data_IF_026789840783
#
_entry.id   IF_026789840783
#
_cell.length_a   1.000
_cell.length_b   1.000
_cell.length_c   1.000
_cell.angle_alpha   90.00
_cell.angle_beta   90.00
_cell.angle_gamma   90.00
#
_symmetry.space_group_name_H-M   'P 1'
#
loop_
_entity.id
_entity.type
_entity.pdbx_description
1 polymer ?
#
# COMPACT_ATOMS: atom_id res chain seq x y z
N UNK A 1 0.28 -6.28 -7.55
CA UNK A 1 0.51 -6.06 -9.00
C UNK A 1 -1.00 -6.36 -9.74
N UNK A 2 -1.73 -5.35 -10.89
CA UNK A 2 -2.60 -5.43 -11.85
C UNK A 2 -2.53 -6.26 -12.82
N UNK A 3 -2.48 -7.80 -12.92
CA UNK A 3 -1.87 -8.35 -13.81
C UNK A 3 -3.64 -8.73 -14.69
N UNK A 4 -3.39 -8.41 -16.19
CA UNK A 4 -4.80 -8.29 -16.81
C UNK A 4 -5.08 -10.03 -17.18
N UNK A 5 -6.39 -10.67 -16.55
CA UNK A 5 -6.81 -12.09 -16.76
C UNK A 5 -6.69 -12.59 -17.95
N UNK A 6 -6.76 -11.61 -19.30
CA UNK A 6 -7.00 -11.74 -20.69
C UNK A 6 -5.73 -12.40 -21.35
N UNK A 7 -4.57 -11.53 -20.59
CA UNK A 7 -3.03 -11.11 -21.64
C UNK A 7 -2.06 -12.13 -20.61
N UNK A 8 -1.99 -11.92 -19.34
CA UNK A 8 -1.11 -12.33 -18.67
C UNK A 8 -0.33 -11.62 -18.04
N UNK A 9 -0.39 -10.17 -19.04
CA UNK A 9 0.63 -9.54 -18.06
C UNK A 9 0.04 -8.18 -17.75
N UNK A 10 0.76 -7.66 -17.05
CA UNK A 10 0.67 -6.44 -16.41
C UNK A 10 0.52 -5.42 -17.39
N UNK A 11 0.05 -3.90 -17.74
CA UNK A 11 0.04 -2.49 -18.46
C UNK A 11 1.92 -2.63 -18.81
N UNK A 12 2.72 -2.42 -17.82
CA UNK A 12 3.78 -2.37 -17.90
C UNK A 12 4.61 -2.80 -19.09
N UNK A 13 4.46 -4.60 -18.08
CA UNK A 13 5.28 -4.99 -19.44
C UNK A 13 4.87 -4.96 -20.70
N UNK A 14 3.40 -5.30 -21.05
CA UNK A 14 3.17 -4.68 -22.33
C UNK A 14 3.79 -3.32 -23.24
N UNK A 15 3.83 -2.38 -22.23
CA UNK A 15 4.57 -0.99 -22.90
C UNK A 15 5.73 -0.52 -22.97
N UNK A 16 6.06 -1.47 -22.05
CA UNK A 16 7.77 -1.12 -21.62
C UNK A 16 8.75 -2.23 -21.43
N UNK A 17 8.19 -3.18 -21.56
CA UNK A 17 9.08 -4.25 -21.04
C UNK A 17 9.24 -5.05 -20.05
N UNK A 18 9.58 -4.47 -19.42
CA UNK A 18 9.56 -4.35 -17.59
C UNK A 18 8.67 -3.50 -16.37
N UNK A 19 8.60 -4.90 -15.17
CA UNK A 19 7.75 -3.84 -14.33
C UNK A 19 8.89 -2.78 -13.61
N UNK A 20 8.35 -1.80 -13.46
CA UNK A 20 9.14 -0.53 -12.93
C UNK A 20 8.93 -0.92 -11.14
N UNK A 21 9.95 -0.88 -10.48
CA UNK A 21 10.22 -1.05 -9.31
C UNK A 21 10.89 0.57 -9.12
N UNK A 22 10.29 0.76 -7.54
CA UNK A 22 9.92 1.87 -6.83
C UNK A 22 11.78 1.92 -6.85
N UNK A 23 12.64 3.22 -6.87
CA UNK A 23 13.79 3.48 -6.67
C UNK A 23 13.43 3.57 -5.05
N UNK A 24 14.28 3.40 -4.09
CA UNK A 24 14.18 3.88 -2.69
C UNK A 24 15.55 4.33 -2.08
N UNK A 25 16.82 4.49 -3.27
CA UNK A 25 17.89 5.25 -3.27
C UNK A 25 18.15 6.04 -4.04
N UNK A 26 18.79 7.73 -4.34
CA UNK A 26 18.99 7.90 -5.46
C UNK A 26 20.61 8.05 -5.15
N UNK A 27 21.02 8.18 -6.85
CA UNK A 27 22.51 8.32 -6.47
C UNK A 27 22.76 9.61 -6.36
N UNK A 28 24.11 10.03 -5.64
CA UNK A 28 24.43 11.05 -4.97
C UNK A 28 24.73 12.21 -6.01
N UNK A 29 25.40 12.07 -6.79
CA UNK A 29 26.10 11.94 -8.61
C UNK A 29 25.23 11.76 -9.80
N UNK A 30 24.52 12.13 -9.87
CA UNK A 30 23.56 12.01 -11.12
C UNK A 30 23.81 12.40 -12.49
N UNK A 31 24.38 11.89 -13.63
CA UNK A 31 24.92 12.00 -15.05
C UNK A 31 24.36 13.90 -15.71
N UNK A 32 23.49 13.32 -15.28
CA UNK A 32 22.26 14.78 -15.79
C UNK A 32 21.35 15.63 -14.65
N UNK A 33 21.34 16.93 -14.12
CA UNK A 33 21.13 17.81 -12.92
C UNK A 33 19.35 17.58 -13.57
N UNK A 34 18.77 17.25 -14.55
CA UNK A 34 17.22 17.29 -14.67
C UNK A 34 16.29 15.79 -14.40
N UNK A 35 17.27 14.77 -14.54
CA UNK A 35 17.57 13.23 -14.00
C UNK A 35 16.91 13.58 -12.50
N UNK A 36 17.66 14.04 -11.66
CA UNK A 36 17.44 14.29 -10.14
C UNK A 36 16.48 14.99 -9.78
N UNK A 37 15.99 16.05 -10.44
CA UNK A 37 14.68 16.88 -9.51
C UNK A 37 13.73 15.68 -10.28
N UNK A 38 13.91 15.35 -11.22
CA UNK A 38 12.73 14.19 -11.69
C UNK A 38 12.22 13.36 -10.33
N UNK A 39 13.60 12.69 -10.20
CA UNK A 39 13.93 11.37 -9.49
C UNK A 39 13.28 12.24 -8.15
N UNK A 40 13.97 12.95 -7.69
CA UNK A 40 13.62 13.54 -6.37
C UNK A 40 11.87 13.68 -5.92
N UNK A 41 10.86 14.38 -7.26
CA UNK A 41 9.88 14.26 -7.09
C UNK A 41 8.86 13.15 -7.29
N UNK A 42 9.76 12.06 -7.90
CA UNK A 42 8.82 10.87 -7.65
C UNK A 42 9.19 10.29 -6.32
N UNK A 43 10.06 10.29 -5.82
CA UNK A 43 10.20 9.96 -4.41
C UNK A 43 9.12 10.73 -3.08
N UNK A 44 8.98 11.94 -3.23
CA UNK A 44 7.81 13.02 -2.82
C UNK A 44 6.46 12.76 -3.34
N UNK A 45 6.17 12.77 -4.15
CA UNK A 45 5.24 11.74 -4.83
C UNK A 45 4.99 10.39 -4.07
N UNK A 46 5.70 9.64 -4.01
CA UNK A 46 5.41 8.42 -3.47
C UNK A 46 5.34 8.43 -2.12
N UNK A 47 6.23 9.37 -1.08
CA UNK A 47 6.16 9.88 -0.07
C UNK A 47 4.52 10.41 0.22
N UNK A 48 3.95 11.00 -0.41
CA UNK A 48 2.66 11.47 0.22
C UNK A 48 1.64 10.60 -0.59
N UNK A 49 1.56 9.89 -1.27
CA UNK A 49 0.75 8.58 -1.58
C UNK A 49 0.79 7.60 -0.26
N UNK A 50 1.91 7.43 0.41
CA UNK A 50 1.69 6.67 1.10
C UNK A 50 0.89 6.72 2.39
N UNK A 51 1.68 8.36 2.67
CA UNK A 51 0.56 9.15 3.86
C UNK A 51 -0.96 9.20 3.75
N UNK A 52 -1.27 9.26 2.19
CA UNK A 52 -2.81 9.51 1.80
C UNK A 52 -3.37 7.95 2.19
N UNK A 53 -2.59 7.17 1.93
CA UNK A 53 -2.95 5.52 2.28
C UNK A 53 -2.96 5.25 3.78
N UNK A 54 -2.30 5.41 4.03
CA UNK A 54 -2.42 5.46 5.86
C UNK A 54 -3.57 6.25 6.49
N UNK A 55 -3.63 7.31 5.97
CA UNK A 55 -4.94 8.49 6.83
C UNK A 55 -6.05 7.45 6.00
N UNK A 56 -6.05 7.16 4.98
CA UNK A 56 -7.36 6.47 4.20
C UNK A 56 -7.53 5.11 5.09
N UNK A 57 -6.68 4.32 5.59
CA UNK A 57 -6.90 3.67 6.34
C UNK A 57 -7.23 3.90 7.86
N UNK A 58 -6.88 4.35 8.57
CA UNK A 58 -7.45 4.99 9.27
C UNK A 58 -8.48 5.80 9.48
N UNK A 59 -9.04 6.28 7.90
CA UNK A 59 -10.70 6.54 8.31
C UNK A 59 -11.72 5.58 7.97
N UNK A 60 -11.48 4.29 6.90
CA UNK A 60 -11.93 3.34 7.10
C UNK A 60 -12.33 2.37 8.40
N UNK A 61 -10.91 1.99 9.35
CA UNK A 61 -10.86 1.75 9.82
C UNK A 61 -12.07 2.33 11.20
N UNK A 62 -12.09 3.19 11.26
CA UNK A 62 -12.93 4.34 12.19
C UNK A 62 -14.68 3.75 11.77
N UNK A 63 -14.38 4.27 10.98
CA UNK A 63 -15.93 4.00 10.27
C UNK A 63 -16.41 2.24 10.20
N UNK A 64 -15.58 1.69 9.82
CA UNK A 64 -15.53 -0.22 10.13
C UNK A 64 -15.92 -0.36 11.35
N UNK A 65 -15.28 0.20 12.56
CA UNK A 65 -15.75 -0.36 13.67
C UNK A 65 -16.74 0.52 14.28
N UNK A 66 -17.23 1.84 13.93
CA UNK A 66 -18.40 2.38 14.23
C UNK A 66 -19.86 1.26 14.20
N UNK A 67 -19.69 0.46 13.11
CA UNK A 67 -20.49 -0.68 12.82
C UNK A 67 -21.05 -2.02 13.14
N UNK A 68 -19.07 -2.17 14.19
CA UNK A 68 -19.11 -3.18 14.57
C UNK A 68 -20.05 -3.69 16.04
N UNK A 69 -20.99 -4.66 16.44
CA UNK A 69 -21.67 -4.61 17.60
C UNK A 69 -20.45 -3.84 18.87
N UNK A 70 -20.74 -3.65 20.02
CA UNK A 70 -19.89 -3.73 21.00
C UNK A 70 -19.53 -4.59 21.37
N UNK A 71 -18.30 -4.92 21.31
CA UNK A 71 -17.77 -6.20 21.95
C UNK A 71 -18.40 -6.67 23.42
N UNK A 72 -18.78 -7.71 23.63
CA UNK A 72 -19.03 -8.09 24.85
C UNK A 72 -17.70 -8.33 25.94
N UNK A 73 -17.73 -7.72 27.16
CA UNK A 73 -16.50 -7.29 27.99
C UNK A 73 -16.42 -8.72 28.42
N UNK A 74 -15.49 -9.57 27.92
CA UNK A 74 -15.07 -10.84 28.37
C UNK A 74 -14.04 -10.73 29.74
N UNK A 75 -14.32 -11.48 30.65
CA UNK A 75 -14.01 -11.63 31.93
C UNK A 75 -13.27 -12.47 32.41
N UNK A 76 -12.12 -12.58 32.95
CA UNK A 76 -11.13 -13.66 33.44
C UNK A 76 -12.47 -15.16 34.04
N UNK A 77 -12.33 -15.88 33.31
CA UNK A 77 -13.33 -17.26 33.49
C UNK A 77 -13.88 -17.33 32.64
N UNK A 78 -14.35 -16.67 31.94
CA UNK A 78 -15.36 -16.57 30.53
C UNK A 78 -15.06 -18.05 30.11
N UNK A 79 -15.78 -18.40 29.05
CA UNK A 79 -15.74 -19.59 27.97
C UNK A 79 -16.00 -18.88 26.82
N UNK A 80 -15.46 -18.86 25.56
CA UNK A 80 -15.34 -18.27 24.83
C UNK A 80 -15.22 -19.26 23.45
N UNK A 81 -16.12 -19.46 22.65
CA UNK A 81 -15.84 -20.01 21.33
C UNK A 81 -14.73 -19.54 20.38
N UNK A 82 -13.55 -20.20 20.25
CA UNK A 82 -12.68 -19.83 19.00
C UNK A 82 -13.11 -20.83 18.08
N UNK A 83 -13.12 -19.46 16.64
CA UNK A 83 -12.95 -20.45 15.22
C UNK A 83 -11.51 -20.60 14.78
N UNK A 84 -10.92 -21.75 14.56
CA UNK A 84 -9.76 -22.11 14.29
C UNK A 84 -9.83 -22.08 12.53
N UNK A 85 -10.39 -22.19 11.91
CA UNK A 85 -10.30 -21.95 10.51
C UNK A 85 -9.36 -21.08 10.44
N UNK A 86 -8.58 -21.37 9.07
CA UNK A 86 -7.51 -20.86 8.49
C UNK A 86 -7.60 -20.60 6.93
#
# INVERSE_FOLDING_TARGET
SSISKSTGYTPFELNYGTMPRIATTLDPDPVMPGVRQFAERALLNLAHAHDAIIESRVIQSHYANQRHRPDEAITPGDLVYLSTEN
#
